data_IF_822958917189
#
_entry.id   IF_822958917189
#
_cell.length_a   1.000
_cell.length_b   1.000
_cell.length_c   1.000
_cell.angle_alpha   90.00
_cell.angle_beta   90.00
_cell.angle_gamma   90.00
#
_symmetry.space_group_name_H-M   'P 1'
#
loop_
_entity.id
_entity.type
_entity.pdbx_description
1 polymer ?
#
# COMPACT_ATOMS: atom_id res chain seq x y z
N UNK A 1 -9.11 -9.18 -16.70
CA UNK A 1 -8.87 -9.19 -15.11
C UNK A 1 -7.42 -8.96 -14.64
N UNK A 2 -7.04 -7.78 -14.75
CA UNK A 2 -5.73 -7.09 -14.30
C UNK A 2 -5.95 -6.71 -13.04
N UNK A 3 -6.44 -6.83 -12.41
CA UNK A 3 -6.53 -6.93 -10.77
C UNK A 3 -4.93 -7.36 -10.22
N UNK A 4 -4.05 -6.51 -9.53
CA UNK A 4 -3.17 -6.45 -8.82
C UNK A 4 -2.24 -7.88 -8.64
N UNK A 5 -0.75 -7.41 -8.81
CA UNK A 5 -0.18 -8.74 -9.19
C UNK A 5 -0.74 -9.99 -7.91
N UNK A 6 -1.06 -11.15 -8.27
CA UNK A 6 -0.84 -12.05 -7.98
C UNK A 6 -1.80 -12.70 -7.35
N UNK A 7 -2.99 -11.98 -6.94
CA UNK A 7 -4.28 -11.74 -5.40
C UNK A 7 -4.88 -13.52 -6.03
N UNK A 8 -4.63 -15.19 -6.13
CA UNK A 8 -5.10 -16.23 -6.51
C UNK A 8 -6.17 -16.50 -5.88
N UNK A 9 -7.39 -16.93 -5.97
CA UNK A 9 -8.09 -17.66 -4.83
C UNK A 9 -8.18 -18.95 -5.35
N UNK A 10 -7.66 -19.68 -4.32
CA UNK A 10 -7.50 -21.24 -5.07
C UNK A 10 -8.63 -22.31 -4.46
N UNK A 11 -9.71 -22.14 -5.34
CA UNK A 11 -10.37 -23.14 -4.97
C UNK A 11 -10.05 -24.89 -4.81
N UNK A 12 -8.91 -25.05 -5.57
CA UNK A 12 -8.55 -26.59 -5.53
C UNK A 12 -6.92 -26.76 -4.79
N UNK A 13 -7.17 -28.23 -4.29
CA UNK A 13 -6.11 -28.28 -3.98
C UNK A 13 -5.01 -28.51 -4.74
N UNK A 14 -4.77 -28.70 -6.05
CA UNK A 14 -4.12 -29.08 -6.81
C UNK A 14 -3.49 -27.45 -7.44
N UNK A 15 -4.34 -26.96 -7.58
CA UNK A 15 -4.14 -25.36 -7.75
C UNK A 15 -3.12 -24.66 -7.01
N UNK A 16 -3.55 -24.77 -5.50
CA UNK A 16 -3.09 -24.40 -4.80
C UNK A 16 -1.53 -25.14 -4.92
N UNK A 17 -0.85 -26.12 -5.16
CA UNK A 17 -0.15 -27.03 -4.70
C UNK A 17 1.08 -26.41 -5.83
N UNK A 18 0.09 -26.19 -7.29
CA UNK A 18 1.07 -25.87 -8.29
C UNK A 18 1.36 -24.20 -8.17
N UNK A 19 0.67 -23.49 -7.17
CA UNK A 19 0.69 -21.76 -7.12
C UNK A 19 2.10 -22.39 -6.31
N UNK A 20 2.04 -22.85 -5.37
CA UNK A 20 3.37 -23.17 -4.44
C UNK A 20 4.62 -23.46 -4.48
N UNK A 21 4.77 -24.33 -5.93
CA UNK A 21 5.93 -25.02 -6.43
C UNK A 21 6.78 -23.59 -7.50
N UNK A 22 8.06 -23.35 -7.17
CA UNK A 22 8.81 -22.42 -7.37
C UNK A 22 8.89 -21.21 -6.36
N UNK A 23 7.88 -21.04 -5.43
CA UNK A 23 8.09 -20.00 -4.68
C UNK A 23 8.56 -20.12 -3.08
N UNK A 24 9.20 -19.17 -2.87
CA UNK A 24 9.70 -19.38 -1.41
C UNK A 24 9.28 -18.54 -0.39
N UNK A 25 8.09 -17.75 -0.89
CA UNK A 25 7.62 -17.05 0.26
C UNK A 25 5.99 -17.08 -0.16
N UNK A 26 4.63 -17.37 0.83
CA UNK A 26 3.53 -16.66 0.47
C UNK A 26 3.03 -15.90 1.11
N UNK A 27 1.84 -15.69 1.62
CA UNK A 27 0.96 -14.69 2.49
C UNK A 27 -0.26 -15.74 1.88
N UNK A 28 -0.50 -16.35 3.22
CA UNK A 28 -2.36 -16.56 3.40
C UNK A 28 -3.13 -15.29 4.34
N UNK A 29 -4.05 -14.74 3.51
CA UNK A 29 -5.06 -13.78 4.26
C UNK A 29 -6.14 -14.44 4.44
N UNK A 30 -7.36 -13.72 5.38
CA UNK A 30 -8.47 -13.78 5.53
C UNK A 30 -9.36 -12.66 4.85
N UNK A 31 -9.80 -12.13 3.29
CA UNK A 31 -10.37 -11.36 2.94
C UNK A 31 -11.20 -10.13 3.56
N UNK A 32 -11.70 -10.92 4.30
CA UNK A 32 -12.71 -10.07 5.49
C UNK A 32 -11.48 -9.47 6.66
N UNK A 33 -10.33 -9.44 6.58
CA UNK A 33 -9.39 -8.97 7.71
C UNK A 33 -8.83 -7.97 7.99
N UNK A 34 -8.76 -6.74 8.78
CA UNK A 34 -8.23 -5.66 8.67
C UNK A 34 -7.02 -5.35 9.46
N UNK A 35 -6.32 -4.53 9.43
CA UNK A 35 -5.36 -3.61 9.95
C UNK A 35 -4.25 -5.10 10.20
N UNK A 36 -3.78 -6.02 9.07
CA UNK A 36 -3.29 -7.09 9.32
C UNK A 36 -3.19 -8.18 9.93
N UNK A 37 -4.82 -8.57 10.46
CA UNK A 37 -5.33 -9.19 11.22
C UNK A 37 -5.50 -11.00 10.37
N UNK A 38 -5.38 -11.87 10.62
CA UNK A 38 -5.53 -12.96 9.62
C UNK A 38 -4.84 -12.80 8.84
N UNK A 39 -3.15 -12.67 8.58
CA UNK A 39 -2.06 -12.81 7.78
C UNK A 39 -1.22 -13.62 8.25
N UNK A 40 -1.26 -15.07 7.54
CA UNK A 40 -0.07 -15.79 8.16
C UNK A 40 0.78 -16.00 6.68
N UNK A 41 2.44 -15.54 6.92
CA UNK A 41 3.18 -15.80 6.44
C UNK A 41 3.76 -17.37 6.42
N UNK A 42 4.17 -17.88 5.07
CA UNK A 42 4.22 -19.17 4.60
C UNK A 42 5.80 -19.63 4.16
N UNK A 43 6.54 -19.96 5.00
CA UNK A 43 7.61 -20.05 4.16
C UNK A 43 7.13 -22.14 3.62
N UNK A 44 7.59 -21.88 2.12
CA UNK A 44 7.33 -23.11 0.88
C UNK A 44 8.17 -24.26 1.24
N UNK A 45 9.46 -24.10 1.82
CA UNK A 45 10.47 -25.57 2.21
C UNK A 45 9.67 -25.94 2.96
N UNK A 46 9.08 -25.16 3.99
CA UNK A 46 8.94 -25.75 5.51
C UNK A 46 7.66 -26.35 4.94
N UNK A 47 6.97 -26.76 4.11
CA UNK A 47 5.44 -27.14 3.68
C UNK A 47 5.74 -29.11 3.50
N UNK A 48 5.43 -29.60 4.30
CA UNK A 48 5.35 -30.62 3.94
C UNK A 48 4.33 -31.75 3.64
N UNK A 49 2.80 -31.74 3.72
CA UNK A 49 2.11 -31.66 3.11
C UNK A 49 1.01 -30.00 2.32
N UNK A 50 1.32 -29.96 1.37
CA UNK A 50 -0.06 -29.03 0.82
C UNK A 50 -0.98 -29.22 1.06
N UNK A 51 -1.80 -30.36 0.87
CA UNK A 51 -3.26 -30.80 0.82
C UNK A 51 -3.81 -30.00 2.56
N UNK A 52 -3.16 -30.66 3.26
CA UNK A 52 -3.25 -30.16 4.82
C UNK A 52 -2.66 -28.64 5.35
N UNK A 53 -2.01 -27.92 4.63
CA UNK A 53 -1.71 -26.96 4.65
C UNK A 53 -3.35 -26.18 4.14
N UNK A 54 -3.57 -26.73 2.73
CA UNK A 54 -4.53 -25.71 2.06
C UNK A 54 -6.17 -26.03 2.92
N UNK A 55 -6.22 -27.65 3.75
CA UNK A 55 -7.20 -27.44 4.57
C UNK A 55 -7.36 -26.92 5.80
N UNK A 56 -6.13 -26.46 6.32
CA UNK A 56 -5.54 -25.67 7.34
C UNK A 56 -6.02 -24.31 7.49
N UNK A 57 -5.58 -23.22 6.19
CA UNK A 57 -5.81 -22.36 5.62
C UNK A 57 -7.57 -21.68 5.47
N UNK A 58 -8.60 -23.03 4.56
CA UNK A 58 -9.87 -22.96 4.28
C UNK A 58 -10.01 -22.56 6.25
N UNK A 59 -10.07 -23.63 6.68
CA UNK A 59 -10.35 -23.80 8.10
C UNK A 59 -10.31 -22.57 8.85
N UNK A 60 -9.46 -21.72 8.62
CA UNK A 60 -8.81 -20.56 9.29
C UNK A 60 -9.67 -19.21 8.14
N UNK A 61 -10.27 -19.37 7.00
CA UNK A 61 -10.98 -18.24 6.55
C UNK A 61 -10.10 -17.76 6.13
N UNK A 62 -8.62 -18.23 5.18
CA UNK A 62 -7.19 -17.66 4.70
C UNK A 62 -7.50 -18.41 3.23
N UNK A 63 -8.51 -17.47 2.47
CA UNK A 63 -8.81 -17.95 1.28
C UNK A 63 -7.98 -17.33 0.06
N UNK A 64 -7.11 -16.12 0.73
CA UNK A 64 -6.62 -15.59 -0.29
C UNK A 64 -4.61 -15.67 -0.12
N UNK A 65 -4.56 -16.32 -0.94
CA UNK A 65 -3.19 -16.50 -1.07
C UNK A 65 -2.38 -15.86 -2.13
N UNK A 66 -1.44 -15.22 -1.42
CA UNK A 66 -0.30 -14.31 -2.90
C UNK A 66 1.26 -14.44 -2.72
N UNK A 67 1.68 -14.33 -3.61
CA UNK A 67 3.36 -14.51 -3.65
C UNK A 67 3.80 -13.26 -2.78
N UNK A 68 4.76 -13.25 -2.21
CA UNK A 68 5.47 -12.61 -1.43
C UNK A 68 6.27 -11.66 -2.50
N UNK A 69 5.80 -10.01 -2.28
CA UNK A 69 6.26 -8.52 -2.68
C UNK A 69 7.95 -8.96 -2.57
N UNK A 70 8.63 -8.71 -3.77
CA UNK A 70 10.17 -8.37 -3.84
C UNK A 70 10.55 -6.87 -4.27
N UNK A 71 10.11 -6.14 -3.19
CA UNK A 71 10.48 -5.08 -3.15
C UNK A 71 11.91 -4.71 -3.76
N UNK A 72 11.68 -3.11 -4.28
CA UNK A 72 12.40 -2.66 -5.03
C UNK A 72 13.90 -1.97 -4.53
N UNK A 73 15.43 -2.01 -5.43
CA UNK A 73 16.14 -1.40 -4.82
C UNK A 73 16.18 0.11 -4.40
N UNK A 74 15.54 0.55 -4.72
CA UNK A 74 15.41 2.30 -4.46
C UNK A 74 14.73 1.95 -2.86
N UNK A 75 13.86 1.35 -2.25
CA UNK A 75 13.50 1.37 -1.03
C UNK A 75 14.09 0.20 -0.26
N UNK A 76 14.73 -0.65 -0.72
CA UNK A 76 15.38 -1.72 0.19
C UNK A 76 17.05 -0.79 0.37
N UNK A 77 17.26 0.41 -0.02
CA UNK A 77 18.45 1.48 0.73
C UNK A 77 17.62 2.04 1.43
N UNK A 78 16.71 2.20 2.08
CA UNK A 78 15.94 3.04 2.83
C UNK A 78 15.83 2.02 3.53
N UNK A 79 14.83 0.95 3.76
CA UNK A 79 14.63 -0.09 4.91
C UNK A 79 14.43 -1.08 3.88
N UNK A 80 15.19 -2.40 3.90
CA UNK A 80 15.05 -3.38 3.32
C UNK A 80 14.60 -4.70 3.94
N UNK A 81 13.88 -4.53 5.59
CA UNK A 81 13.42 -5.30 6.46
C UNK A 81 11.93 -5.63 6.01
N UNK A 82 11.29 -4.64 5.71
CA UNK A 82 10.05 -4.92 5.13
C UNK A 82 9.28 -4.09 3.70
N UNK A 83 8.91 -5.24 3.35
CA UNK A 83 7.65 -4.02 2.03
C UNK A 83 6.81 -2.88 2.90
N UNK A 84 7.56 -1.68 2.19
CA UNK A 84 6.66 -0.60 2.71
C UNK A 84 5.81 0.03 1.36
N UNK A 85 4.91 0.44 2.43
CA UNK A 85 3.51 0.74 1.90
C UNK A 85 3.32 2.31 1.31
N UNK A 86 2.86 2.58 -0.19
CA UNK A 86 2.29 3.99 -0.27
C UNK A 86 0.86 4.03 -0.68
N UNK A 87 0.25 4.47 0.12
CA UNK A 87 -1.01 5.24 0.10
C UNK A 87 -1.46 6.16 -0.92
N UNK A 88 -1.83 5.82 -1.76
CA UNK A 88 -2.54 6.68 -3.18
C UNK A 88 -3.77 7.18 -2.96
N UNK A 89 -4.60 8.30 -2.48
CA UNK A 89 -6.12 8.33 -2.44
C UNK A 89 -6.57 9.09 -3.63
N UNK A 90 -7.43 8.55 -4.29
CA UNK A 90 -8.07 8.98 -5.37
C UNK A 90 -9.80 9.19 -4.73
N UNK A 91 -10.15 10.59 -5.60
CA UNK A 91 -12.03 10.75 -5.72
C UNK A 91 -12.26 10.89 -7.18
N UNK A 92 -13.21 10.05 -7.54
CA UNK A 92 -13.55 9.97 -8.30
C UNK A 92 -14.99 10.89 -8.65
N UNK A 93 -15.10 11.75 -9.77
CA UNK A 93 -16.19 12.37 -10.09
C UNK A 93 -16.46 12.47 -11.36
N UNK A 94 -17.70 12.73 -12.21
CA UNK A 94 -17.87 13.56 -13.41
C UNK A 94 -17.11 12.20 -14.63
N UNK A 95 -16.82 10.77 -14.54
CA UNK A 95 -16.62 10.33 -15.59
C UNK A 95 -14.59 9.91 -15.12
N UNK A 96 -14.03 10.22 -14.13
CA UNK A 96 -12.68 10.57 -13.50
C UNK A 96 -12.40 10.43 -12.25
N UNK A 97 -10.94 9.69 -12.34
CA UNK A 97 -9.97 9.60 -11.22
C UNK A 97 -9.22 10.63 -10.86
N UNK A 98 -9.32 11.62 -9.61
CA UNK A 98 -8.62 12.62 -9.36
C UNK A 98 -7.92 12.24 -7.97
N UNK A 99 -6.07 12.15 -8.53
CA UNK A 99 -5.44 11.99 -7.04
C UNK A 99 -5.48 13.18 -6.00
N UNK A 100 -5.64 12.84 -4.47
CA UNK A 100 -5.93 14.15 -4.05
C UNK A 100 -4.58 13.72 -3.04
N UNK A 101 -4.35 12.85 -2.66
CA UNK A 101 -3.47 12.94 -1.71
C UNK A 101 -1.89 11.38 -1.60
N UNK A 102 -0.96 11.76 -1.33
CA UNK A 102 -0.51 10.34 -1.34
C UNK A 102 0.71 10.31 -0.18
N UNK A 103 1.06 9.24 0.58
CA UNK A 103 1.82 9.44 1.62
C UNK A 103 2.77 7.78 1.49
N UNK A 104 3.88 7.47 1.56
CA UNK A 104 4.53 6.21 1.46
C UNK A 104 4.65 6.08 3.28
N UNK A 105 4.63 5.02 3.85
CA UNK A 105 4.78 4.64 4.89
C UNK A 105 6.58 3.77 4.94
N UNK A 106 7.30 3.85 5.52
CA UNK A 106 8.55 3.37 5.65
C UNK A 106 8.85 3.30 7.50
N UNK A 107 8.97 2.07 8.24
CA UNK A 107 9.78 1.69 9.28
C UNK A 107 10.57 2.17 9.21
N UNK A 108 10.90 2.47 10.93
CA UNK A 108 12.18 3.12 11.47
C UNK A 108 13.08 1.56 12.03
N UNK A 109 12.64 1.06 11.71
CA UNK A 109 13.50 -0.22 12.61
C UNK A 109 13.48 -1.43 11.87
N UNK A 110 13.96 -2.41 12.51
CA UNK A 110 13.75 -3.76 11.72
C UNK A 110 12.67 -4.96 11.72
N UNK A 111 12.09 -4.16 12.25
CA UNK A 111 10.30 -4.71 12.52
C UNK A 111 9.87 -5.24 11.07
N UNK A 112 9.23 -5.80 11.10
CA UNK A 112 8.49 -6.86 10.15
C UNK A 112 7.26 -6.40 9.68
N UNK A 113 6.47 -5.78 10.51
CA UNK A 113 5.09 -5.15 10.02
C UNK A 113 4.97 -3.67 9.86
N UNK A 114 4.43 -3.34 9.28
CA UNK A 114 3.65 -1.93 8.56
C UNK A 114 2.37 -1.61 9.10
N UNK A 115 2.02 -0.72 9.72
CA UNK A 115 1.35 0.15 10.12
C UNK A 115 1.30 -0.56 11.44
N UNK A 116 2.34 -0.75 12.50
CA UNK A 116 2.83 -0.49 13.81
C UNK A 116 2.89 0.91 14.20
N UNK A 117 3.30 1.54 15.40
CA UNK A 117 3.70 2.66 15.52
C UNK A 117 5.59 2.71 15.75
N UNK A 118 5.86 3.36 14.56
CA UNK A 118 6.82 3.59 14.05
C UNK A 118 7.50 3.83 12.90
N UNK A 119 6.26 4.06 12.06
CA UNK A 119 6.74 4.33 10.67
C UNK A 119 7.01 6.10 10.38
N UNK A 120 7.76 6.37 9.57
CA UNK A 120 8.03 7.27 8.84
C UNK A 120 6.71 7.57 8.02
N UNK A 121 6.54 8.87 7.69
CA UNK A 121 5.68 9.35 6.78
C UNK A 121 6.34 10.32 5.84
N UNK A 122 6.11 10.02 4.42
CA UNK A 122 6.29 11.10 3.61
C UNK A 122 5.42 11.01 2.38
N UNK A 123 5.69 11.69 1.59
CA UNK A 123 5.00 12.13 -0.07
C UNK A 123 5.77 12.02 -1.24
N UNK A 124 5.48 11.47 -2.33
CA UNK A 124 6.22 11.60 -3.59
C UNK A 124 5.53 12.58 -3.98
N UNK A 125 6.40 12.95 -5.66
CA UNK A 125 6.34 13.93 -6.57
C UNK A 125 5.82 12.96 -7.91
N UNK A 126 5.28 12.81 -8.67
CA UNK A 126 5.37 12.36 -9.79
C UNK A 126 6.66 12.27 -10.27
N UNK A 127 7.59 12.21 -10.07
CA UNK A 127 8.78 11.98 -10.84
C UNK A 127 9.27 10.72 -9.59
N UNK A 128 9.23 10.63 -8.18
CA UNK A 128 9.07 9.76 -7.26
C UNK A 128 10.20 10.24 -6.32
N UNK A 129 10.11 11.55 -6.62
CA UNK A 129 10.61 12.20 -5.35
C UNK A 129 10.37 12.51 -4.21
N UNK A 130 10.23 12.75 -2.97
CA UNK A 130 10.03 13.41 -1.84
C UNK A 130 9.93 15.01 -1.85
N UNK A 131 8.62 15.22 -1.98
CA UNK A 131 7.81 16.39 -1.65
C UNK A 131 7.54 16.73 -0.62
N UNK A 132 7.91 16.09 0.52
CA UNK A 132 7.23 16.87 1.51
C UNK A 132 8.37 16.94 2.90
N UNK A 133 8.34 17.24 4.04
CA UNK A 133 9.40 16.71 5.48
C UNK A 133 9.04 15.07 5.02
N UNK A 134 9.85 14.67 5.91
CA UNK A 134 9.66 13.16 6.25
C UNK A 134 9.49 12.91 7.75
N UNK A 135 7.69 12.54 8.36
CA UNK A 135 8.05 12.90 9.74
C UNK A 135 7.50 11.02 10.59
N UNK A 136 7.47 11.40 11.69
CA UNK A 136 7.16 10.25 12.72
C UNK A 136 5.38 10.80 13.01
N UNK A 137 4.90 9.53 13.90
CA UNK A 137 3.47 9.84 14.34
C UNK A 137 3.32 11.23 15.44
N UNK A 138 4.53 11.52 15.87
CA UNK A 138 4.71 12.45 17.11
C UNK A 138 5.06 13.94 16.01
N UNK A 139 5.09 13.90 14.98
CA UNK A 139 5.48 14.87 13.94
C UNK A 139 7.34 15.19 14.22
N UNK A 140 7.92 14.52 14.61
CA UNK A 140 9.83 14.70 14.11
C UNK A 140 9.71 14.73 13.53
N UNK A 141 10.96 15.68 12.61
CA UNK A 141 11.32 15.91 10.90
C UNK A 141 12.79 14.75 11.17
N UNK A 142 12.72 14.34 10.14
CA UNK A 142 13.93 13.57 9.63
C UNK A 142 14.48 13.70 8.73
N UNK A 143 15.92 14.27 8.36
CA UNK A 143 16.81 14.01 7.26
C UNK A 143 17.17 12.81 6.80
N UNK A 144 17.47 11.57 7.45
CA UNK A 144 18.12 10.68 7.26
C UNK A 144 17.16 9.31 8.05
N UNK A 145 16.87 8.34 7.45
CA UNK A 145 16.69 6.88 8.08
C UNK A 145 17.54 6.62 9.09
N UNK A 146 16.58 6.76 10.17
CA UNK A 146 17.09 6.28 11.93
C UNK A 146 18.12 5.25 11.54
N UNK A 147 17.84 4.15 10.92
CA UNK A 147 18.60 2.40 11.20
C UNK A 147 19.87 2.71 10.41
N UNK A 148 19.29 2.97 8.88
CA UNK A 148 20.25 2.66 7.54
C UNK A 148 21.15 4.03 7.37
N UNK A 149 20.81 5.61 7.79
CA UNK A 149 21.59 6.66 7.48
C UNK A 149 20.72 6.75 6.23
N UNK A 150 20.38 6.36 5.25
CA UNK A 150 20.16 6.76 3.89
C UNK A 150 19.47 8.12 4.12
N UNK A 151 19.87 9.15 3.55
CA UNK A 151 19.67 10.59 3.44
C UNK A 151 18.16 10.66 2.21
N UNK A 152 16.49 11.03 3.07
CA UNK A 152 16.08 11.70 2.62
C UNK A 152 15.86 12.45 1.16
N UNK A 153 16.72 13.27 1.15
CA UNK A 153 17.34 14.36 -0.38
C UNK A 153 17.83 13.53 -1.44
N UNK A 154 18.11 12.50 -1.02
CA UNK A 154 19.04 11.56 -2.30
C UNK A 154 18.33 10.32 -2.52
N UNK A 155 17.03 10.77 -2.28
CA UNK A 155 15.79 9.13 -2.24
C UNK A 155 14.93 9.67 -3.66
N UNK A 156 14.84 8.65 -4.88
CA UNK A 156 13.88 9.00 -6.09
C UNK A 156 13.45 7.42 -6.12
N UNK A 157 12.43 7.05 -5.95
CA UNK A 157 11.88 6.14 -6.10
C UNK A 157 11.61 5.78 -7.83
N UNK A 158 11.47 4.69 -8.18
CA UNK A 158 11.22 4.33 -9.62
C UNK A 158 9.41 3.80 -9.76
N UNK A 159 9.00 3.58 -10.71
CA UNK A 159 7.76 3.53 -11.13
C UNK A 159 6.81 4.06 -10.73
N UNK A 160 7.06 5.87 -9.94
CA UNK A 160 5.42 6.02 -9.26
C UNK A 160 4.82 6.59 -10.85
N UNK A 161 5.38 7.36 -11.50
CA UNK A 161 4.11 7.61 -12.40
C UNK A 161 3.16 6.31 -12.67
N UNK A 162 3.79 5.06 -13.09
CA UNK A 162 3.22 3.94 -13.57
C UNK A 162 1.97 3.83 -12.56
N UNK A 163 2.57 3.15 -11.12
CA UNK A 163 1.52 3.69 -9.82
C UNK A 163 0.85 4.19 -10.01
N UNK A 164 0.70 5.89 -10.04
CA UNK A 164 -0.11 7.27 -10.09
C UNK A 164 -1.46 6.70 -11.83
N UNK A 165 -0.57 6.22 -12.63
CA UNK A 165 -1.92 6.03 -14.05
C UNK A 165 -2.75 4.30 -13.25
N UNK A 166 -2.02 3.65 -12.79
CA UNK A 166 -2.57 2.17 -12.69
C UNK A 166 -3.79 2.54 -11.46
N UNK A 167 -3.52 3.48 -10.23
CA UNK A 167 -4.80 3.72 -9.39
C UNK A 167 -5.88 4.35 -10.01
N UNK A 168 -5.08 5.20 -11.06
CA UNK A 168 -6.67 5.86 -11.82
C UNK A 168 -7.40 5.11 -12.58
N UNK A 169 -6.63 4.16 -13.13
CA UNK A 169 -7.20 3.51 -14.24
C UNK A 169 -8.51 2.52 -13.21
N UNK A 170 -7.36 2.01 -12.44
CA UNK A 170 -8.73 1.09 -11.19
C UNK A 170 -9.72 1.75 -10.56
N UNK A 171 -9.66 3.09 -10.49
CA UNK A 171 -10.61 4.01 -9.70
C UNK A 171 -11.72 4.13 -10.45
N UNK A 172 -11.30 4.62 -11.95
CA UNK A 172 -12.18 4.42 -12.73
C UNK A 172 -12.92 3.77 -13.49
N UNK A 173 -12.76 1.81 -13.42
CA UNK A 173 -13.49 0.90 -12.82
C UNK A 173 -14.31 0.59 -12.21
N UNK A 174 -14.64 1.22 -10.95
CA UNK A 174 -14.82 1.04 -9.77
C UNK A 174 -15.60 1.78 -9.41
N UNK A 175 -16.71 3.13 -10.26
CA UNK A 175 -17.19 4.21 -9.72
C UNK A 175 -18.20 4.09 -8.88
N UNK A 176 -18.94 3.44 -8.67
CA UNK A 176 -19.84 3.12 -7.81
C UNK A 176 -19.21 3.31 -6.07
N UNK A 177 -17.49 3.63 -6.01
CA UNK A 177 -16.21 3.70 -4.74
C UNK A 177 -15.78 4.68 -4.84
N UNK A 178 -16.37 5.94 -4.80
CA UNK A 178 -15.50 7.12 -5.10
C UNK A 178 -14.63 7.85 -4.59
N UNK A 179 -13.96 7.26 -3.51
CA UNK A 179 -13.12 8.41 -2.24
C UNK A 179 -12.71 6.51 -2.00
N UNK A 180 -11.08 6.51 -2.78
CA UNK A 180 -10.65 5.30 -2.35
C UNK A 180 -9.05 5.39 -2.01
N UNK A 181 -8.69 4.67 -0.82
CA UNK A 181 -7.03 4.45 -0.68
C UNK A 181 -6.55 3.14 -1.22
N UNK A 182 -5.45 3.67 -1.92
CA UNK A 182 -4.96 2.34 -2.59
C UNK A 182 -3.48 2.11 -2.10
N UNK A 183 -3.10 0.84 -1.91
CA UNK A 183 -2.39 0.50 -1.18
C UNK A 183 -1.15 0.12 -2.30
N UNK A 184 -0.10 0.59 -2.41
CA UNK A 184 0.96 -0.10 -3.58
C UNK A 184 2.41 -0.16 -2.85
N UNK A 185 2.65 -1.08 -3.37
CA UNK A 185 4.22 -1.74 -3.16
C UNK A 185 4.88 -1.34 -4.10
N UNK A 186 6.09 -0.88 -4.34
CA UNK A 186 7.05 -1.02 -5.39
C UNK A 186 8.36 -2.43 -5.31
N UNK A 187 7.88 -3.30 -6.16
CA UNK A 187 8.80 -4.19 -6.75
C UNK A 187 9.76 -3.90 -7.19
N UNK A 188 10.67 -5.43 -7.35
CA UNK A 188 11.75 -5.12 -8.47
C UNK A 188 11.19 -4.50 -10.02
N UNK A 189 9.76 -5.76 -10.68
CA UNK A 189 9.02 -5.77 -11.40
C UNK A 189 8.32 -4.45 -11.59
N UNK A 190 8.28 -3.24 -11.01
CA UNK A 190 7.33 -2.54 -11.44
C UNK A 190 6.30 -2.56 -10.09
N UNK A 191 5.46 -1.42 -9.90
CA UNK A 191 4.41 -1.16 -8.67
C UNK A 191 3.39 -2.09 -8.79
N UNK A 192 2.96 -2.35 -7.72
CA UNK A 192 2.28 -3.36 -7.21
C UNK A 192 1.01 -2.93 -6.22
N UNK A 193 0.13 -3.31 -6.94
CA UNK A 193 -1.67 -2.87 -6.10
C UNK A 193 -1.61 -3.98 -4.88
N UNK A 194 -1.43 -3.36 -3.76
CA UNK A 194 -1.86 -4.53 -3.00
C UNK A 194 -3.29 -4.80 -2.29
N UNK A 195 -3.61 -3.14 -2.04
CA UNK A 195 -5.80 -3.55 -1.68
C UNK A 195 -6.15 -1.47 -1.89
N UNK A 196 -7.08 -2.08 -2.06
CA UNK A 196 -8.06 -0.40 -2.50
C UNK A 196 -8.92 -0.93 -1.41
N UNK A 197 -8.76 0.38 -0.40
CA UNK A 197 -9.49 0.82 0.94
C UNK A 197 -10.84 1.27 0.94
N UNK A 198 -11.84 1.30 0.77
CA UNK A 198 -13.18 2.02 0.73
C UNK A 198 -13.65 3.28 1.91
N UNK A 199 -12.93 3.16 2.54
CA UNK A 199 -12.72 4.45 4.24
C UNK A 199 -11.54 4.52 4.16
N UNK A 200 -10.32 4.95 3.90
CA UNK A 200 -8.63 5.24 3.97
C UNK A 200 -8.97 6.06 4.97
N UNK A 201 -8.29 5.94 6.06
CA UNK A 201 -8.16 6.50 7.01
C UNK A 201 -6.98 7.84 6.75
N UNK A 202 -7.61 9.29 7.06
CA UNK A 202 -7.56 10.28 6.62
C UNK A 202 -6.40 11.03 8.20
N UNK A 203 -6.15 10.49 9.01
CA UNK A 203 -4.97 10.94 9.84
C UNK A 203 -3.70 10.87 9.44
N UNK A 204 -3.14 9.89 8.59
CA UNK A 204 -1.67 10.27 8.34
C UNK A 204 -1.47 11.38 6.92
N UNK A 205 -2.86 11.26 6.16
CA UNK A 205 -2.45 12.20 5.12
C UNK A 205 -2.61 14.13 5.62
N UNK A 206 -3.07 14.01 6.53
CA UNK A 206 -3.51 15.46 7.28
C UNK A 206 -2.59 15.77 8.00
N UNK A 207 -1.57 15.19 8.44
CA UNK A 207 -0.23 15.81 9.46
C UNK A 207 0.06 16.97 8.31
N UNK A 208 0.11 18.30 9.47
CA UNK A 208 0.25 19.61 8.85
C UNK A 208 1.70 19.71 8.88
N UNK A 209 2.67 19.01 9.58
CA UNK A 209 3.64 19.07 9.27
C UNK A 209 4.24 18.48 7.92
N UNK A 210 3.55 17.25 7.38
CA UNK A 210 4.18 16.93 6.08
C UNK A 210 4.34 17.85 5.22
N UNK A 211 3.32 18.91 4.59
CA UNK A 211 3.30 19.68 4.02
C UNK A 211 3.28 21.02 4.06
N UNK A 212 3.15 21.41 5.47
CA UNK A 212 3.03 22.65 6.53
C UNK A 212 1.61 23.38 5.80
N UNK A 213 0.48 22.39 5.75
CA UNK A 213 -0.86 22.98 5.45
C UNK A 213 -1.61 22.43 6.53
N UNK A 214 -2.03 23.34 7.38
CA UNK A 214 -3.11 23.12 8.28
C UNK A 214 -4.66 22.84 7.68
N UNK A 215 -4.77 23.03 6.73
CA UNK A 215 -6.45 22.68 5.84
C UNK A 215 -6.30 21.49 5.61
N UNK A 216 -5.32 20.54 5.98
CA UNK A 216 -5.22 19.22 5.23
C UNK A 216 -5.65 18.98 3.62
N UNK A 217 -6.39 18.60 2.77
CA UNK A 217 -6.51 18.41 1.83
C UNK A 217 -8.17 18.33 1.39
N UNK A 218 -8.87 19.32 2.41
CA UNK A 218 -10.43 19.74 2.25
C UNK A 218 -10.67 20.41 0.80
N UNK A 219 -9.17 21.50 0.34
CA UNK A 219 -9.30 22.32 -0.76
C UNK A 219 -9.45 21.48 -2.10
N UNK A 220 -8.34 20.00 -2.23
CA UNK A 220 -7.76 19.53 -3.10
C UNK A 220 -9.32 18.70 -3.63
N UNK A 221 -10.08 18.07 -2.28
CA UNK A 221 -11.40 17.75 -2.06
C UNK A 221 -12.63 18.82 -2.65
N UNK A 222 -12.60 20.18 -2.43
CA UNK A 222 -13.40 20.84 -2.67
C UNK A 222 -13.47 21.28 -4.03
N UNK A 223 -11.99 21.47 -4.57
CA UNK A 223 -11.83 21.54 -6.36
C UNK A 223 -12.00 20.50 -7.11
N UNK A 224 -12.14 19.36 -7.04
CA UNK A 224 -13.06 18.35 -7.27
C UNK A 224 -14.03 18.20 -7.47
N UNK A 225 -14.80 18.24 -5.93
CA UNK A 225 -16.42 18.28 -6.18
C UNK A 225 -17.13 19.47 -6.61
N UNK A 226 -16.08 21.34 -6.51
CA UNK A 226 -16.90 22.06 -6.83
C UNK A 226 -18.53 22.01 -6.22
N UNK A 227 -19.51 22.77 -6.84
CA UNK A 227 -20.83 22.60 -6.00
C UNK A 227 -21.57 21.53 -5.16
N UNK A 228 -20.92 20.20 -5.56
CA UNK A 228 -21.28 18.93 -4.40
C UNK A 228 -21.01 19.30 -3.24
N UNK A 229 -19.71 20.10 -2.83
CA UNK A 229 -19.17 20.72 -1.65
C UNK A 229 -20.31 21.43 -0.47
N UNK A 230 -21.28 22.07 -1.56
CA UNK A 230 -22.49 22.83 -0.93
C UNK A 230 -23.59 21.71 0.15
N UNK A 231 -23.47 20.54 -0.73
CA UNK A 231 -24.30 19.40 0.23
C UNK A 231 -23.35 18.67 1.48
N UNK A 232 -22.58 18.56 1.06
CA UNK A 232 -21.73 18.17 2.73
C UNK A 232 -21.73 18.99 3.86
N UNK A 233 -21.90 18.02 5.32
CA UNK A 233 -22.38 18.68 6.38
C UNK A 233 -21.36 18.42 6.72
N UNK A 234 -20.06 19.35 6.80
CA UNK A 234 -18.63 19.15 7.75
C UNK A 234 -19.16 19.06 9.02
#
# INVERSE_FOLDING_TARGET
DRSSAASDVYKRQEDFKKFLDGRKTVFAKDPTGEGGHGISKITVAEVKDSNKLYDELKANGQLLVEEAIVQSDDLNEINPCVVNSWRVVTLYKDGKAHIINNALRINQDESNVIGCTNDLYLSLDADGRIDSNVIDDYGNVYDKHPMTGKKFSEVKIAGVREALDMVVEAAEKIPQVRYIGWDIAFSKNGPVMVEGNEYPGYGLLQFYKLKGKRTGHLKEIADVLGDEMNNIKL
#
